data_IF_805324610354
#
_entry.id   IF_805324610354
#
_cell.length_a   1.000
_cell.length_b   1.000
_cell.length_c   1.000
_cell.angle_alpha   90.00
_cell.angle_beta   90.00
_cell.angle_gamma   90.00
#
_symmetry.space_group_name_H-M   'P 1'
#
loop_
_entity.id
_entity.type
_entity.pdbx_description
1 polymer ?
#
# COMPACT_ATOMS: atom_id res chain seq x y z
N UNK A 1 8.41 6.54 9.75
CA UNK A 1 8.33 6.53 8.36
C UNK A 1 9.57 6.59 7.45
N UNK A 2 10.70 6.71 7.95
CA UNK A 2 11.81 6.57 6.81
C UNK A 2 12.41 4.94 6.92
N UNK A 3 12.47 4.93 8.64
CA UNK A 3 12.99 3.74 8.86
C UNK A 3 12.27 2.46 8.48
N UNK A 4 11.39 2.39 7.76
CA UNK A 4 10.60 1.19 7.32
C UNK A 4 11.54 0.98 5.98
N UNK A 5 12.31 1.93 5.10
CA UNK A 5 12.74 1.63 4.11
C UNK A 5 14.21 1.19 4.24
N UNK A 6 14.58 1.20 5.79
CA UNK A 6 16.10 0.99 6.07
C UNK A 6 16.00 -0.34 5.82
N UNK A 7 17.44 -1.29 4.78
CA UNK A 7 17.43 -2.53 4.35
C UNK A 7 18.03 -3.37 5.62
N UNK A 8 18.20 -2.48 6.19
CA UNK A 8 19.31 -3.75 7.67
C UNK A 8 18.28 -3.44 8.61
N UNK A 9 17.87 -2.67 9.05
CA UNK A 9 17.29 -2.57 10.48
C UNK A 9 16.07 -3.68 10.84
N UNK A 10 16.26 -4.69 11.69
CA UNK A 10 15.45 -5.10 12.48
C UNK A 10 13.72 -4.78 12.87
N UNK A 11 12.93 -5.34 13.02
CA UNK A 11 11.13 -5.19 13.01
C UNK A 11 11.07 -4.28 14.32
N UNK A 12 11.80 -5.29 15.16
CA UNK A 12 12.01 -4.91 16.28
C UNK A 12 12.41 -3.15 17.00
N UNK A 13 13.32 -2.60 16.27
CA UNK A 13 14.10 -1.59 16.32
C UNK A 13 13.63 -0.70 15.87
N UNK A 14 12.69 -0.27 14.61
CA UNK A 14 11.70 0.14 13.86
C UNK A 14 10.61 0.32 14.59
N UNK A 15 10.12 -0.69 15.43
CA UNK A 15 9.19 -0.85 16.51
C UNK A 15 9.40 0.06 17.52
N UNK A 16 10.50 0.12 18.10
CA UNK A 16 10.76 0.83 19.27
C UNK A 16 10.67 2.71 18.97
N UNK A 17 11.26 3.03 17.57
CA UNK A 17 10.60 4.34 17.30
C UNK A 17 9.11 4.81 17.51
N UNK A 18 8.37 3.57 17.12
CA UNK A 18 6.82 3.79 17.29
C UNK A 18 6.39 4.32 19.07
N UNK A 19 7.42 3.20 19.60
CA UNK A 19 7.30 3.41 21.43
C UNK A 19 7.39 4.77 21.85
N UNK A 20 8.50 5.17 20.95
CA UNK A 20 8.95 6.46 21.35
C UNK A 20 7.89 7.77 20.65
N UNK A 21 7.40 7.41 19.63
CA UNK A 21 6.36 7.93 19.30
C UNK A 21 5.32 8.00 19.96
N UNK A 22 4.95 6.77 20.43
CA UNK A 22 3.67 7.24 21.54
C UNK A 22 3.59 8.20 22.96
N UNK A 23 5.38 7.98 23.45
CA UNK A 23 5.51 8.88 25.16
C UNK A 23 5.30 9.90 24.76
N UNK A 24 6.05 10.43 23.69
CA UNK A 24 5.94 11.64 23.02
C UNK A 24 4.73 12.55 22.41
N UNK A 25 4.07 12.05 21.66
CA UNK A 25 2.39 12.37 21.18
C UNK A 25 1.42 11.58 21.24
N UNK A 26 1.15 10.66 22.47
CA UNK A 26 0.55 9.84 22.73
C UNK A 26 -0.13 9.78 24.11
N UNK A 27 0.85 9.41 24.88
CA UNK A 27 0.74 9.43 26.40
C UNK A 27 0.38 11.17 27.48
N UNK A 28 0.92 12.14 26.49
CA UNK A 28 0.52 13.39 27.12
C UNK A 28 -0.71 14.03 26.87
N UNK A 29 -1.67 13.27 25.76
CA UNK A 29 -3.11 13.37 25.92
C UNK A 29 -3.66 11.96 26.65
N UNK A 30 -3.58 11.17 26.98
CA UNK A 30 -4.47 10.47 28.06
C UNK A 30 -5.64 11.10 28.85
N UNK A 31 -4.76 12.43 29.37
CA UNK A 31 -5.75 13.30 30.92
C UNK A 31 -6.65 13.37 29.83
N UNK A 32 -6.54 13.53 28.80
CA UNK A 32 -8.32 14.05 27.75
C UNK A 32 -8.44 13.46 27.94
N UNK A 33 -8.55 12.28 28.06
CA UNK A 33 -9.64 10.54 27.82
C UNK A 33 -10.94 11.02 28.61
N UNK A 34 -11.90 10.57 27.99
CA UNK A 34 -13.56 10.55 29.01
C UNK A 34 -14.21 9.51 28.74
N UNK A 35 -14.90 9.16 29.51
CA UNK A 35 -15.73 8.22 29.16
C UNK A 35 -16.97 8.38 27.72
N UNK A 36 -16.94 7.82 27.06
CA UNK A 36 -17.71 7.75 26.19
C UNK A 36 -19.53 7.53 26.85
N UNK A 37 -20.38 8.22 26.28
CA UNK A 37 -21.86 8.49 26.31
C UNK A 37 -22.19 7.87 25.10
N UNK A 38 -21.78 6.96 24.16
CA UNK A 38 -22.48 6.45 22.98
C UNK A 38 -23.82 5.21 24.01
N UNK A 39 -24.84 5.68 22.64
CA UNK A 39 -25.86 4.27 23.16
C UNK A 39 -25.30 3.05 23.13
N UNK A 40 -25.68 2.18 24.00
CA UNK A 40 -25.65 0.57 24.11
C UNK A 40 -26.62 -0.03 23.13
N UNK A 41 -27.68 0.55 22.41
CA UNK A 41 -28.85 -0.39 21.65
C UNK A 41 -28.18 -0.82 20.50
N UNK A 42 -28.30 -2.03 20.24
CA UNK A 42 -27.29 -2.51 18.79
C UNK A 42 -28.39 -2.31 17.75
N UNK A 43 -29.95 -2.16 17.89
CA UNK A 43 -30.52 -1.91 16.87
C UNK A 43 -30.15 -0.69 16.04
N UNK A 44 -29.66 0.49 16.71
CA UNK A 44 -29.42 1.99 15.82
C UNK A 44 -28.44 1.13 14.48
N UNK A 45 -28.12 2.93 13.95
CA UNK A 45 -27.17 2.57 13.03
C UNK A 45 -25.85 3.20 13.99
N UNK A 46 -25.11 2.67 13.20
CA UNK A 46 -23.76 2.93 13.95
C UNK A 46 -23.12 4.14 12.85
N UNK A 47 -22.38 5.20 13.80
CA UNK A 47 -21.97 6.34 13.48
C UNK A 47 -20.22 6.05 13.10
N UNK A 48 -19.74 6.06 11.93
CA UNK A 48 -18.52 5.48 11.49
C UNK A 48 -18.10 6.96 10.88
N UNK A 49 -17.22 7.43 11.52
CA UNK A 49 -15.84 8.60 11.09
C UNK A 49 -14.40 8.24 10.80
N UNK A 50 -14.40 8.64 9.20
CA UNK A 50 -13.48 8.14 8.73
C UNK A 50 -12.33 10.04 8.48
N UNK A 51 -11.37 9.44 9.05
CA UNK A 51 -10.95 10.80 9.22
C UNK A 51 -9.15 10.63 7.62
N UNK A 52 -8.91 12.05 6.63
CA UNK A 52 -8.14 11.81 5.73
C UNK A 52 -8.50 12.89 5.38
N UNK A 53 -6.56 13.43 5.13
CA UNK A 53 -6.13 14.46 3.96
C UNK A 53 -6.19 14.02 2.55
N UNK A 54 -6.80 12.98 2.47
CA UNK A 54 -7.13 12.41 0.38
C UNK A 54 -7.86 12.05 0.28
N UNK A 55 -9.11 12.23 1.04
CA UNK A 55 -10.59 12.41 -0.25
C UNK A 55 -10.60 13.53 -1.41
N UNK A 56 -9.55 12.67 -2.10
CA UNK A 56 -9.41 13.90 -3.34
C UNK A 56 -8.45 12.72 -4.32
N UNK A 57 -8.01 12.96 -5.42
CA UNK A 57 -7.56 12.29 -6.78
C UNK A 57 -5.82 12.02 -5.65
N UNK A 58 -6.30 10.72 -5.34
CA UNK A 58 -4.87 10.15 -4.77
C UNK A 58 -4.31 8.41 -4.77
N UNK A 59 -3.75 7.99 -5.17
CA UNK A 59 -3.60 6.76 -5.12
C UNK A 59 -4.57 5.72 -3.92
N UNK A 60 -4.71 6.10 -2.32
CA UNK A 60 -5.66 5.58 -1.76
C UNK A 60 -6.93 5.46 -2.17
N UNK A 61 -7.96 6.40 -3.37
CA UNK A 61 -9.16 6.48 -3.79
C UNK A 61 -9.00 5.29 -4.73
N UNK A 62 -8.12 4.56 -5.13
CA UNK A 62 -8.53 3.21 -5.20
C UNK A 62 -8.82 1.84 -4.69
N UNK A 63 -8.35 2.49 -3.44
CA UNK A 63 -9.02 1.43 -1.97
C UNK A 63 -10.49 1.91 -1.69
N UNK A 64 -10.23 3.26 -1.24
CA UNK A 64 -11.00 3.62 0.01
C UNK A 64 -12.84 3.93 -1.20
N UNK A 65 -12.70 4.03 -2.30
CA UNK A 65 -13.74 4.72 -3.33
C UNK A 65 -15.02 3.26 -3.05
N UNK A 66 -13.88 1.62 -3.59
CA UNK A 66 -14.68 0.62 -2.75
C UNK A 66 -15.72 0.54 -1.87
N UNK A 67 -14.87 0.61 -0.86
CA UNK A 67 -15.06 1.10 0.62
C UNK A 67 -16.73 1.71 0.72
N UNK A 68 -16.35 2.78 0.62
CA UNK A 68 -17.04 4.09 0.90
C UNK A 68 -18.17 3.89 -0.15
N UNK A 69 -18.54 3.30 -1.39
CA UNK A 69 -19.52 3.31 -1.88
C UNK A 69 -20.58 2.23 -1.57
N UNK A 70 -19.99 2.03 -1.07
CA UNK A 70 -20.74 0.25 -0.78
C UNK A 70 -21.28 -0.30 1.00
N UNK A 71 -21.30 0.95 1.41
CA UNK A 71 -21.61 1.45 3.06
C UNK A 71 -23.80 0.70 2.52
N UNK A 72 -23.98 -0.69 3.71
CA UNK A 72 -25.04 -0.24 3.99
C UNK A 72 -25.50 1.10 4.98
N UNK A 73 -26.08 2.17 4.40
CA UNK A 73 -26.44 2.75 5.15
C UNK A 73 -28.00 2.49 6.03
N UNK A 74 -28.23 1.59 5.82
CA UNK A 74 -29.27 0.93 7.18
C UNK A 74 -28.78 0.71 8.07
N UNK A 75 -27.50 0.51 8.45
CA UNK A 75 -26.62 0.10 9.22
C UNK A 75 -25.90 0.94 9.62
N UNK A 76 -25.18 1.59 8.54
CA UNK A 76 -24.15 2.62 9.53
C UNK A 76 -24.36 4.12 9.10
N UNK A 77 -24.07 5.07 9.78
CA UNK A 77 -24.55 6.64 9.42
C UNK A 77 -22.47 7.17 8.84
N UNK A 78 -22.66 7.59 8.10
CA UNK A 78 -21.00 7.67 7.56
C UNK A 78 -20.85 9.23 7.28
N UNK A 79 -19.42 9.52 8.25
CA UNK A 79 -18.74 10.86 8.02
C UNK A 79 -17.40 10.71 7.65
N UNK A 80 -17.55 11.82 6.90
CA UNK A 80 -15.96 12.40 6.15
C UNK A 80 -15.68 13.13 6.87
N UNK A 81 -14.24 13.33 8.07
CA UNK A 81 -13.55 14.70 8.32
C UNK A 81 -12.33 15.03 7.33
N UNK A 82 -12.72 15.47 6.50
CA UNK A 82 -11.72 15.85 5.52
C UNK A 82 -10.69 17.20 5.33
N UNK A 83 -9.27 16.91 5.70
CA UNK A 83 -8.50 18.07 5.93
C UNK A 83 -7.89 18.28 4.72
N UNK A 84 -8.76 18.75 3.39
CA UNK A 84 -8.11 18.95 1.77
C UNK A 84 -7.87 20.78 1.80
N UNK A 85 -6.87 20.43 1.42
CA UNK A 85 -6.21 21.73 0.84
C UNK A 85 -7.08 22.43 -0.51
N UNK A 86 -7.34 21.74 -1.15
CA UNK A 86 -8.08 21.62 -2.32
C UNK A 86 -8.74 20.39 -2.97
N UNK A 87 -10.38 21.02 -3.70
CA UNK A 87 -11.45 19.75 -3.33
C UNK A 87 -11.13 19.60 -5.25
N UNK A 88 -11.22 18.24 -5.59
CA UNK A 88 -11.36 17.85 -7.04
C UNK A 88 -13.10 17.13 -7.73
N UNK A 89 -12.65 16.48 -8.63
CA UNK A 89 -13.86 15.89 -9.44
C UNK A 89 -13.58 14.20 -8.57
N UNK A 90 -12.55 13.33 -8.04
CA UNK A 90 -13.23 12.53 -6.88
C UNK A 90 -13.77 13.05 -5.42
N UNK A 91 -13.27 14.62 -5.26
CA UNK A 91 -13.88 14.48 -3.83
C UNK A 91 -15.56 15.16 -4.33
N UNK A 92 -16.39 15.26 -5.02
CA UNK A 92 -17.26 15.10 -5.05
C UNK A 92 -18.33 14.24 -5.81
N UNK A 93 -16.82 13.03 -5.80
CA UNK A 93 -17.83 11.74 -5.83
C UNK A 93 -17.99 11.50 -4.53
N UNK A 94 -16.66 11.28 -3.66
CA UNK A 94 -17.01 11.22 -2.05
C UNK A 94 -18.43 11.69 -1.31
N UNK A 95 -18.31 13.05 -1.67
CA UNK A 95 -19.27 14.11 -1.06
C UNK A 95 -20.91 12.61 -1.04
N UNK A 96 -21.12 12.26 -2.14
CA UNK A 96 -22.00 11.18 -2.43
C UNK A 96 -22.04 10.03 -2.07
N UNK A 97 -21.06 9.65 -1.24
CA UNK A 97 -21.18 8.16 -0.61
C UNK A 97 -21.35 8.53 1.12
N UNK A 98 -21.46 9.82 1.55
CA UNK A 98 -21.44 9.46 3.08
C UNK A 98 -22.80 10.27 3.03
N UNK A 99 -23.11 10.44 4.37
CA UNK A 99 -24.26 11.73 4.79
C UNK A 99 -23.86 12.81 5.40
N UNK A 100 -22.71 12.86 6.00
CA UNK A 100 -21.76 13.89 6.73
C UNK A 100 -20.59 14.14 6.00
N UNK A 101 -20.24 15.28 5.53
CA UNK A 101 -19.06 15.56 5.16
C UNK A 101 -18.49 17.28 6.00
N UNK A 102 -17.99 16.73 6.72
CA UNK A 102 -16.93 18.04 7.69
C UNK A 102 -15.48 17.87 6.97
N UNK A 103 -15.69 19.66 6.46
CA UNK A 103 -14.56 20.21 6.30
C UNK A 103 -13.69 20.11 7.50
N UNK A 104 -12.41 19.94 7.74
CA UNK A 104 -11.23 20.02 8.95
C UNK A 104 -10.52 20.66 8.70
N UNK A 105 -10.41 21.60 7.52
CA UNK A 105 -8.72 22.79 7.58
C UNK A 105 -8.79 23.45 8.33
N UNK A 106 -7.65 23.44 9.02
CA UNK A 106 -7.67 24.92 9.86
C UNK A 106 -7.85 24.81 11.51
N UNK A 107 -8.71 23.37 11.55
CA UNK A 107 -9.00 22.68 12.79
C UNK A 107 -7.77 22.49 13.68
N UNK A 108 -7.52 22.58 14.78
CA UNK A 108 -6.79 21.93 15.65
C UNK A 108 -7.27 20.57 15.89
N UNK A 109 -6.51 19.41 16.42
CA UNK A 109 -6.71 18.71 16.84
C UNK A 109 -7.44 18.33 18.19
N UNK A 110 -7.64 19.29 19.07
CA UNK A 110 -8.35 19.38 20.04
C UNK A 110 -9.44 19.91 19.73
N UNK A 111 -9.88 20.74 19.00
CA UNK A 111 -11.06 21.18 18.35
C UNK A 111 -11.29 19.78 17.39
N UNK A 112 -10.74 19.22 16.67
CA UNK A 112 -11.58 18.17 15.65
C UNK A 112 -12.06 17.15 16.58
N UNK A 113 -10.96 16.09 18.00
CA UNK A 113 -11.69 15.98 18.42
C UNK A 113 -12.88 16.20 19.22
N UNK A 114 -12.64 17.28 20.00
CA UNK A 114 -14.37 17.71 20.52
C UNK A 114 -15.24 17.34 19.54
N UNK A 115 -14.95 17.98 18.46
CA UNK A 115 -16.23 18.05 17.42
C UNK A 115 -16.50 16.27 17.19
N UNK A 116 -15.74 15.69 17.05
CA UNK A 116 -16.49 14.14 16.79
C UNK A 116 -16.85 13.12 17.90
N UNK A 117 -16.40 13.66 19.20
CA UNK A 117 -17.27 13.81 20.05
C UNK A 117 -18.01 14.19 20.58
N UNK A 118 -18.98 15.68 19.69
CA UNK A 118 -20.31 15.98 19.63
C UNK A 118 -20.71 15.55 18.70
N UNK A 119 -20.57 15.09 17.47
CA UNK A 119 -21.30 14.48 16.27
C UNK A 119 -21.56 12.75 17.10
N UNK A 120 -21.10 12.39 18.06
CA UNK A 120 -20.95 11.07 19.22
C UNK A 120 -20.80 9.75 17.52
N UNK A 121 -19.77 10.04 17.34
CA UNK A 121 -19.19 8.93 16.37
C UNK A 121 -18.56 7.67 17.25
N UNK A 122 -18.79 6.34 16.87
CA UNK A 122 -19.06 5.08 17.45
C UNK A 122 -17.43 4.27 16.98
N UNK A 123 -17.08 4.23 15.93
CA UNK A 123 -15.97 3.79 15.32
C UNK A 123 -15.18 4.83 14.41
N UNK A 124 -14.25 5.19 14.87
CA UNK A 124 -13.46 6.64 14.28
C UNK A 124 -12.41 5.40 13.19
N UNK A 125 -12.27 5.84 11.98
CA UNK A 125 -11.22 5.33 11.23
C UNK A 125 -10.22 6.45 10.70
N UNK A 126 -8.52 6.36 10.92
CA UNK A 126 -7.58 6.56 10.49
C UNK A 126 -7.30 6.09 9.16
N UNK A 127 -6.96 7.61 8.40
CA UNK A 127 -6.73 6.51 6.83
C UNK A 127 -5.33 7.21 6.21
N UNK A 128 -5.11 7.82 7.49
CA UNK A 128 -3.16 8.34 6.54
C UNK A 128 -2.30 7.83 7.67
N UNK A 129 -2.73 7.31 8.45
CA UNK A 129 -1.36 6.63 9.68
C UNK A 129 -0.32 7.93 9.77
N UNK A 130 0.75 7.91 9.46
CA UNK A 130 2.18 9.37 9.41
C UNK A 130 2.58 9.58 7.93
N UNK A 131 1.74 9.15 7.19
CA UNK A 131 1.42 10.23 6.21
C UNK A 131 1.36 11.73 5.99
N UNK A 132 1.75 12.38 5.31
CA UNK A 132 1.68 13.61 5.36
C UNK A 132 -0.24 14.01 5.04
N UNK A 133 -0.07 15.11 6.17
CA UNK A 133 -1.46 15.54 6.44
C UNK A 133 -2.29 14.54 7.44
N UNK A 134 -2.25 14.01 8.35
CA UNK A 134 -2.42 12.93 9.09
C UNK A 134 -2.89 13.92 10.52
N UNK A 135 -3.96 12.96 11.04
CA UNK A 135 -4.30 13.36 12.26
C UNK A 135 -4.51 12.88 13.66
N UNK A 136 -3.34 12.23 13.65
CA UNK A 136 -2.85 10.95 14.82
C UNK A 136 -2.97 12.12 16.32
N UNK A 137 -2.75 13.22 16.08
CA UNK A 137 -3.33 13.81 17.41
C UNK A 137 -4.62 14.00 17.61
N UNK A 138 -5.63 13.70 16.81
CA UNK A 138 -6.91 13.93 16.90
C UNK A 138 -7.49 12.03 17.74
N UNK A 139 -6.85 11.16 16.82
CA UNK A 139 -6.98 9.94 17.33
C UNK A 139 -6.02 9.74 19.10
N UNK A 140 -4.95 9.94 19.05
CA UNK A 140 -4.31 10.44 20.83
C UNK A 140 -5.26 11.06 22.24
N UNK A 141 -6.13 11.73 21.35
CA UNK A 141 -7.10 12.36 22.01
C UNK A 141 -8.48 11.14 22.56
N UNK A 142 -8.72 9.96 21.91
CA UNK A 142 -9.40 8.87 22.12
C UNK A 142 -10.84 9.79 22.20
N UNK A 143 -11.35 10.64 20.74
CA UNK A 143 -12.57 10.92 20.90
C UNK A 143 -13.83 10.42 20.52
N UNK A 144 -13.72 8.75 19.95
CA UNK A 144 -14.49 7.87 20.34
C UNK A 144 -14.28 6.30 20.89
N UNK A 145 -15.51 5.66 20.70
CA UNK A 145 -15.26 4.47 21.55
C UNK A 145 -14.13 3.52 21.12
N UNK A 146 -14.37 3.37 19.93
CA UNK A 146 -13.67 2.35 18.96
C UNK A 146 -12.63 3.42 17.93
N UNK A 147 -11.26 3.09 18.03
CA UNK A 147 -10.85 3.60 16.50
C UNK A 147 -10.11 2.23 16.09
N UNK A 148 -9.19 2.79 14.56
CA UNK A 148 -8.81 1.72 13.84
C UNK A 148 -7.94 2.58 12.94
N UNK A 149 -6.94 1.60 12.62
CA UNK A 149 -6.29 2.46 11.45
C UNK A 149 -6.12 1.55 10.05
N UNK A 150 -6.57 2.23 8.92
CA UNK A 150 -6.44 1.52 7.51
C UNK A 150 -6.00 2.34 6.72
N UNK A 151 -5.15 1.34 5.38
CA UNK A 151 -5.07 2.11 4.51
C UNK A 151 -4.14 2.81 3.77
N UNK A 152 -4.12 3.95 4.51
CA UNK A 152 -3.21 5.28 3.95
C UNK A 152 -1.61 5.09 4.42
N UNK A 153 -1.40 4.12 5.71
CA UNK A 153 0.30 3.86 6.27
C UNK A 153 -0.19 2.53 6.41
N UNK A 154 1.13 1.63 5.66
CA UNK A 154 1.59 0.27 5.81
C UNK A 154 1.93 -0.55 7.18
N UNK A 155 1.98 0.62 8.51
CA UNK A 155 2.40 -0.25 9.41
C UNK A 155 1.70 0.35 10.50
N UNK A 156 1.77 -0.05 11.87
CA UNK A 156 1.31 0.45 12.92
C UNK A 156 1.86 2.37 13.30
N UNK A 157 0.14 2.98 13.82
CA UNK A 157 0.47 4.22 14.35
C UNK A 157 1.61 4.57 15.25
N UNK A 158 1.98 3.64 16.34
CA UNK A 158 2.69 3.86 17.58
C UNK A 158 1.93 4.29 18.64
N UNK A 159 0.28 4.44 18.58
CA UNK A 159 -1.01 5.15 19.52
C UNK A 159 -1.58 3.89 20.11
N UNK A 160 -1.17 3.99 21.29
CA UNK A 160 -2.50 3.19 21.99
C UNK A 160 -3.70 3.18 22.69
N UNK A 161 -4.05 5.16 21.94
CA UNK A 161 -5.72 5.01 21.73
C UNK A 161 -5.92 4.75 20.70
N UNK A 162 -5.75 4.27 19.37
CA UNK A 162 -5.93 3.50 18.52
C UNK A 162 -5.80 2.24 18.90
N UNK A 163 -7.63 1.79 18.84
CA UNK A 163 -7.91 -0.13 19.56
C UNK A 163 -7.28 -1.22 18.17
N UNK A 164 -7.60 -0.99 16.93
CA UNK A 164 -6.95 -1.69 15.79
C UNK A 164 -6.35 -1.15 14.60
N UNK A 165 -5.83 -1.84 14.28
CA UNK A 165 -4.76 -1.95 12.73
C UNK A 165 -5.73 -3.01 11.89
N UNK A 166 -6.43 -2.41 11.12
CA UNK A 166 -7.37 -3.21 9.81
C UNK A 166 -6.26 -4.02 8.91
N UNK A 167 -5.80 -5.43 9.06
CA UNK A 167 -4.91 -6.24 8.33
C UNK A 167 -5.17 -7.68 7.87
N UNK A 168 -4.33 -8.37 7.27
CA UNK A 168 -5.06 -9.66 6.90
C UNK A 168 -3.56 -10.39 7.19
N UNK A 169 -3.93 -11.69 7.65
CA UNK A 169 -3.07 -12.88 7.97
C UNK A 169 -1.42 -13.05 7.16
N UNK A 170 -1.93 -12.62 5.59
CA UNK A 170 -0.63 -12.63 5.00
C UNK A 170 0.02 -11.36 5.16
N UNK A 171 -0.28 -10.24 5.51
CA UNK A 171 0.21 -9.07 6.28
C UNK A 171 0.63 -8.96 7.12
N UNK A 172 -0.10 -9.41 8.41
CA UNK A 172 0.48 -9.34 9.62
C UNK A 172 0.14 -10.53 9.71
N UNK A 173 1.15 -11.55 9.69
CA UNK A 173 0.76 -13.25 10.13
C UNK A 173 0.82 -13.20 11.80
N UNK A 174 0.40 -14.02 12.33
CA UNK A 174 0.02 -14.03 13.47
C UNK A 174 1.26 -14.94 14.54
N UNK A 175 1.73 -14.19 15.67
CA UNK A 175 2.92 -14.32 16.19
C UNK A 175 3.89 -12.55 16.13
N UNK A 176 3.10 -12.30 15.08
CA UNK A 176 3.69 -10.52 15.16
C UNK A 176 3.19 -9.45 15.62
N UNK A 177 2.40 -9.48 16.53
CA UNK A 177 1.70 -8.67 17.56
C UNK A 177 2.38 -7.44 18.30
N UNK A 178 3.39 -8.16 18.91
CA UNK A 178 4.20 -8.08 19.70
C UNK A 178 5.09 -6.33 18.86
N UNK A 179 4.63 -6.38 17.78
CA UNK A 179 5.44 -5.48 16.35
C UNK A 179 4.05 -4.53 16.10
N UNK A 180 3.55 -4.45 16.72
CA UNK A 180 2.36 -3.12 16.74
C UNK A 180 1.97 -2.77 18.00
N UNK A 181 1.19 -1.68 18.05
CA UNK A 181 0.25 -0.52 19.52
C UNK A 181 -0.67 -0.83 19.18
N UNK A 182 -1.62 -1.50 18.21
CA UNK A 182 -2.64 -1.61 17.99
C UNK A 182 -3.25 -3.11 17.75
N UNK A 183 -3.96 -3.87 18.02
CA UNK A 183 -4.42 -5.31 18.24
C UNK A 183 -4.19 -5.16 16.71
N UNK A 184 -3.85 -6.23 15.77
CA UNK A 184 -4.00 -6.23 14.47
C UNK A 184 -5.33 -7.21 14.09
N UNK A 185 -6.72 -6.79 13.33
CA UNK A 185 -7.54 -7.26 13.51
C UNK A 185 -7.41 -7.42 11.80
N UNK A 186 -7.41 -8.97 11.59
CA UNK A 186 -7.42 -9.56 10.54
C UNK A 186 -8.52 -10.04 10.26
N UNK A 187 -8.87 -9.86 9.02
CA UNK A 187 -9.92 -9.89 7.85
C UNK A 187 -9.69 -11.60 7.76
N UNK A 188 -10.83 -12.03 7.89
CA UNK A 188 -10.98 -13.67 7.33
C UNK A 188 -11.67 -13.72 6.13
N UNK A 189 -10.67 -14.60 5.25
CA UNK A 189 -11.23 -14.76 3.97
C UNK A 189 -11.31 -13.19 2.40
N UNK A 190 -10.62 -12.48 3.21
CA UNK A 190 -10.62 -11.75 2.32
C UNK A 190 -9.20 -10.42 2.47
N UNK A 191 -8.78 -9.98 1.70
CA UNK A 191 -7.58 -9.31 1.41
C UNK A 191 -8.19 -8.20 2.73
N UNK A 192 -7.25 -7.39 3.08
CA UNK A 192 -7.53 -5.82 3.88
C UNK A 192 -7.59 -5.01 3.09
N UNK A 193 -7.42 -4.83 1.66
CA UNK A 193 -7.47 -4.05 0.28
C UNK A 193 -7.97 -4.73 -0.82
N UNK A 194 -9.28 -4.08 -1.03
CA UNK A 194 -9.63 -4.46 -2.09
C UNK A 194 -10.10 -3.23 -3.29
N UNK A 195 -9.35 -3.67 -4.55
CA UNK A 195 -8.66 -2.37 -5.38
C UNK A 195 -10.15 -2.27 -6.70
N UNK A 196 -9.69 -0.99 -7.03
CA UNK A 196 -10.54 -0.15 -8.05
C UNK A 196 -9.66 -0.05 -9.25
N UNK A 197 -9.61 -0.17 -10.52
CA UNK A 197 -8.58 0.52 -11.08
C UNK A 197 -9.21 1.73 -11.72
N UNK A 198 -7.68 2.53 -12.07
CA UNK A 198 -8.10 3.88 -12.23
C UNK A 198 -8.54 4.11 -13.75
N UNK A 199 -8.90 5.36 -14.33
CA UNK A 199 -8.90 5.13 -15.40
C UNK A 199 -7.93 5.20 -16.33
N UNK A 200 -8.09 4.90 -17.77
CA UNK A 200 -6.81 5.25 -18.70
C UNK A 200 -5.91 3.88 -18.65
N UNK A 201 -6.00 3.13 -17.97
CA UNK A 201 -4.83 1.63 -18.40
C UNK A 201 -5.34 1.43 -19.49
N UNK A 202 -6.31 0.98 -20.26
CA UNK A 202 -6.14 0.18 -22.07
C UNK A 202 -6.59 -1.18 -21.61
N UNK A 203 -6.40 -1.99 -22.81
CA UNK A 203 -6.45 -3.34 -22.72
C UNK A 203 -4.47 -3.86 -22.60
N UNK A 204 -5.10 -5.13 -22.41
CA UNK A 204 -3.61 -5.66 -22.09
C UNK A 204 -3.16 -6.24 -23.20
N UNK A 205 -1.71 -5.88 -23.48
CA UNK A 205 -1.14 -6.52 -24.71
C UNK A 205 -0.85 -7.74 -24.98
N UNK A 206 -0.30 -8.32 -25.94
CA UNK A 206 0.57 -9.64 -25.89
C UNK A 206 2.11 -9.30 -25.70
N UNK A 207 2.03 -10.61 -24.99
CA UNK A 207 3.64 -10.25 -24.03
C UNK A 207 5.06 -9.58 -24.87
N UNK A 208 5.51 -8.95 -24.26
CA UNK A 208 6.52 -8.01 -25.68
C UNK A 208 7.67 -8.66 -25.79
N UNK A 209 8.06 -9.97 -24.62
CA UNK A 209 9.28 -10.71 -24.89
C UNK A 209 8.77 -11.35 -26.84
N UNK A 210 8.07 -12.19 -27.08
CA UNK A 210 7.65 -12.27 -28.34
C UNK A 210 7.77 -12.01 -29.07
N UNK A 211 7.93 -10.46 -29.28
CA UNK A 211 8.23 -9.47 -30.44
C UNK A 211 10.02 -9.50 -30.02
N UNK A 212 10.50 -8.78 -29.24
CA UNK A 212 11.98 -8.77 -28.37
C UNK A 212 12.96 -9.76 -28.50
N UNK A 213 12.59 -10.68 -28.46
CA UNK A 213 13.08 -11.80 -28.06
C UNK A 213 13.91 -11.78 -26.86
N UNK A 214 13.64 -11.08 -25.86
CA UNK A 214 14.31 -11.02 -24.65
C UNK A 214 13.30 -10.63 -23.44
N UNK A 215 13.74 -10.79 -22.60
CA UNK A 215 12.22 -10.58 -21.03
C UNK A 215 12.97 -9.34 -20.42
N UNK A 216 11.81 -8.30 -20.14
CA UNK A 216 12.09 -6.67 -19.83
C UNK A 216 11.25 -7.22 -18.61
N UNK A 217 12.16 -7.23 -17.74
CA UNK A 217 11.72 -6.85 -16.11
C UNK A 217 11.59 -5.37 -15.80
N UNK A 218 10.63 -5.60 -14.54
CA UNK A 218 10.10 -4.15 -14.12
C UNK A 218 9.62 -4.21 -13.03
N UNK A 219 9.82 -2.92 -12.79
CA UNK A 219 8.72 -2.29 -11.47
C UNK A 219 8.71 -0.40 -11.53
N UNK A 220 7.64 -0.21 -11.09
CA UNK A 220 6.96 0.84 -10.72
C UNK A 220 6.97 1.39 -9.32
N UNK A 221 7.96 2.26 -8.85
CA UNK A 221 8.10 1.70 -7.67
C UNK A 221 8.64 3.63 -7.03
N UNK A 222 8.48 3.97 -5.78
CA UNK A 222 9.66 5.25 -5.20
C UNK A 222 10.49 4.62 -5.43
N UNK A 223 11.96 5.91 -5.52
CA UNK A 223 13.20 5.53 -6.02
C UNK A 223 14.17 5.05 -4.53
N UNK A 224 13.01 5.70 -3.02
CA UNK A 224 13.70 5.52 -1.92
C UNK A 224 13.54 4.02 -1.55
N UNK A 225 12.84 3.10 -2.31
CA UNK A 225 12.89 1.82 -1.85
C UNK A 225 13.77 0.98 -2.63
N UNK A 226 14.32 1.57 -4.50
CA UNK A 226 15.46 0.72 -4.73
C UNK A 226 16.80 0.99 -4.16
N UNK A 227 16.61 0.22 -2.76
CA UNK A 227 17.90 0.39 -1.91
C UNK A 227 19.31 -0.93 -2.65
N UNK A 228 20.33 -0.62 -2.11
CA UNK A 228 21.33 -1.36 -2.75
C UNK A 228 21.76 -3.24 -2.24
N UNK A 229 20.29 -3.34 -1.57
CA UNK A 229 19.84 -5.09 -1.61
C UNK A 229 19.17 -5.64 -2.54
N UNK A 230 18.11 -4.60 -2.97
CA UNK A 230 17.37 -5.30 -3.98
C UNK A 230 17.84 -4.78 -5.26
N UNK A 231 18.75 -3.82 -5.34
CA UNK A 231 20.07 -3.45 -6.87
C UNK A 231 20.98 -4.79 -6.58
N UNK A 232 21.13 -5.53 -5.58
CA UNK A 232 22.17 -6.76 -5.73
C UNK A 232 21.12 -7.91 -6.18
N UNK A 233 20.01 -8.10 -5.49
CA UNK A 233 18.80 -9.13 -6.18
C UNK A 233 18.88 -9.53 -7.25
N UNK A 234 18.58 -7.85 -7.46
CA UNK A 234 17.78 -7.63 -9.42
C UNK A 234 18.88 -8.03 -10.46
N UNK A 235 20.09 -7.14 -9.85
CA UNK A 235 21.51 -7.73 -10.66
C UNK A 235 21.74 -9.51 -10.73
N UNK A 236 21.87 -9.72 -9.19
CA UNK A 236 21.86 -11.87 -9.70
C UNK A 236 20.80 -12.41 -10.74
N UNK A 237 19.80 -12.08 -10.80
CA UNK A 237 18.77 -12.26 -11.89
C UNK A 237 18.89 -11.95 -13.60
N UNK A 238 19.49 -11.16 -13.47
CA UNK A 238 20.10 -10.23 -14.72
C UNK A 238 21.68 -11.06 -15.14
N UNK A 239 22.20 -11.47 -14.37
CA UNK A 239 23.66 -12.43 -14.55
C UNK A 239 23.20 -13.66 -15.16
N UNK A 240 21.74 -14.17 -14.51
CA UNK A 240 21.20 -15.48 -15.05
C UNK A 240 20.29 -15.40 -16.22
N UNK A 241 19.73 -13.88 -16.45
CA UNK A 241 18.97 -13.67 -17.69
C UNK A 241 19.38 -13.09 -18.64
N UNK A 242 20.98 -13.27 -19.55
CA UNK A 242 21.91 -12.83 -19.99
C UNK A 242 21.45 -11.62 -21.07
N UNK A 243 20.45 -11.93 -21.40
CA UNK A 243 20.07 -11.19 -22.87
C UNK A 243 18.87 -10.17 -22.09
N UNK A 244 18.19 -10.66 -20.78
CA UNK A 244 17.11 -9.94 -20.34
C UNK A 244 17.35 -8.32 -19.72
N UNK A 245 16.66 -7.44 -19.93
CA UNK A 245 16.28 -6.23 -19.44
C UNK A 245 16.23 -5.34 -18.08
N UNK A 246 15.99 -4.59 -17.82
CA UNK A 246 15.43 -3.89 -16.28
C UNK A 246 14.53 -2.51 -16.44
N UNK A 247 13.47 -2.23 -16.18
CA UNK A 247 13.08 -1.09 -16.70
C UNK A 247 12.48 -0.87 -15.18
N UNK A 248 12.85 0.63 -14.39
CA UNK A 248 12.62 1.04 -13.18
C UNK A 248 12.22 2.48 -13.60
N UNK A 249 10.66 3.05 -13.50
CA UNK A 249 10.01 3.93 -12.87
C UNK A 249 9.83 4.99 -12.17
N UNK A 250 10.13 5.77 -11.75
CA UNK A 250 9.82 6.66 -10.69
C UNK A 250 10.31 7.87 -10.74
N UNK A 251 9.03 8.70 -10.27
CA UNK A 251 9.56 10.35 -10.53
C UNK A 251 10.74 10.44 -9.83
N UNK A 252 11.49 9.91 -8.58
CA UNK A 252 12.78 10.42 -8.56
C UNK A 252 14.04 10.32 -9.30
N UNK A 253 13.56 9.43 -10.69
CA UNK A 253 14.44 9.61 -12.13
C UNK A 253 14.18 10.68 -13.05
N UNK A 254 13.69 11.50 -12.37
CA UNK A 254 13.61 13.19 -13.11
C UNK A 254 14.46 13.55 -12.89
N UNK A 255 15.48 13.29 -11.85
CA UNK A 255 17.10 14.17 -11.71
C UNK A 255 17.57 12.97 -12.30
N UNK A 256 18.69 13.56 -13.18
CA UNK A 256 19.67 12.87 -14.12
C UNK A 256 20.73 12.15 -13.20
N UNK A 257 21.12 12.98 -11.92
CA UNK A 257 22.06 12.76 -11.22
C UNK A 257 21.80 11.42 -10.44
N UNK A 258 20.40 11.35 -9.56
CA UNK A 258 19.69 10.22 -9.52
C UNK A 258 19.66 9.32 -10.19
N UNK A 259 19.23 9.25 -11.27
CA UNK A 259 19.01 8.40 -12.16
C UNK A 259 21.09 7.68 -12.59
N UNK A 260 21.83 8.73 -12.91
CA UNK A 260 23.19 8.25 -13.16
C UNK A 260 23.56 7.09 -11.76
N UNK A 261 23.26 7.70 -10.69
CA UNK A 261 23.48 6.60 -9.28
C UNK A 261 23.00 5.66 -8.97
N UNK A 262 21.56 5.55 -9.61
CA UNK A 262 21.29 4.41 -9.47
C UNK A 262 22.09 3.15 -10.96
N UNK A 263 21.72 3.50 -11.76
CA UNK A 263 22.68 3.12 -13.14
C UNK A 263 24.25 2.62 -12.43
N UNK A 264 24.88 3.44 -12.06
CA UNK A 264 26.69 2.93 -11.46
C UNK A 264 26.46 1.95 -10.22
N UNK A 265 24.94 2.01 -9.52
CA UNK A 265 24.84 0.54 -8.77
C UNK A 265 24.98 -0.31 -9.57
N UNK A 266 23.90 -0.49 -10.30
CA UNK A 266 23.98 -1.57 -11.46
C UNK A 266 25.27 -2.19 -12.15
N UNK A 267 26.14 -1.12 -12.48
CA UNK A 267 27.41 -1.38 -13.40
C UNK A 267 28.51 -2.11 -12.37
N UNK A 268 28.55 -1.54 -11.00
CA UNK A 268 29.22 -2.42 -10.10
C UNK A 268 29.01 -3.09 -9.45
N UNK A 269 27.43 -4.27 -9.82
CA UNK A 269 27.53 -5.04 -9.98
C UNK A 269 27.83 -5.84 -11.53
N UNK A 270 28.24 -5.50 -12.59
CA UNK A 270 28.74 -6.33 -13.53
C UNK A 270 27.51 -6.55 -14.69
N UNK A 271 26.48 -5.18 -14.21
CA UNK A 271 25.53 -4.97 -15.10
C UNK A 271 25.73 -3.94 -16.33
N UNK A 272 25.94 -4.44 -17.58
CA UNK A 272 25.59 -3.73 -18.77
C UNK A 272 24.64 -2.72 -18.81
N UNK A 273 24.99 -1.28 -18.60
CA UNK A 273 23.98 -0.55 -19.23
C UNK A 273 23.27 0.11 -19.72
N UNK A 274 23.33 -0.85 -21.14
CA UNK A 274 22.62 -1.08 -22.20
C UNK A 274 21.08 -1.63 -21.96
N UNK A 275 21.43 -2.75 -20.80
CA UNK A 275 19.98 -3.27 -20.27
C UNK A 275 19.34 -3.01 -19.30
N UNK A 276 19.51 -1.50 -19.07
CA UNK A 276 19.10 -0.76 -18.15
C UNK A 276 18.03 0.36 -17.89
N UNK A 277 16.99 0.49 -18.09
CA UNK A 277 15.79 1.71 -18.67
C UNK A 277 14.96 2.22 -17.59
N UNK A 278 16.45 3.38 -16.77
CA UNK A 278 15.88 3.42 -15.33
C UNK A 278 15.26 5.29 -15.98
N UNK A 279 13.88 5.71 -15.57
CA UNK A 279 13.43 6.86 -15.70
C UNK A 279 12.29 7.13 -15.44
N UNK A 280 11.34 8.11 -15.46
CA UNK A 280 10.18 8.39 -15.34
C UNK A 280 9.08 8.93 -16.31
N UNK A 281 8.19 8.28 -16.63
CA UNK A 281 6.51 8.61 -17.48
C UNK A 281 5.43 8.65 -16.36
N UNK A 282 4.59 9.28 -17.09
CA UNK A 282 3.28 9.78 -16.67
C UNK A 282 2.45 10.19 -17.80
N UNK A 283 1.39 9.57 -17.91
CA UNK A 283 0.92 7.96 -17.07
C UNK A 283 2.32 6.97 -17.49
N UNK A 284 1.93 5.60 -16.75
CA UNK A 284 3.01 4.77 -16.76
C UNK A 284 2.53 3.43 -17.31
N UNK A 285 1.06 3.73 -18.13
CA UNK A 285 0.77 2.46 -18.81
C UNK A 285 1.02 1.77 -19.94
N UNK A 286 2.30 2.82 -20.77
CA UNK A 286 2.56 2.23 -21.64
C UNK A 286 4.41 1.79 -21.07
N UNK A 287 4.65 2.43 -20.29
CA UNK A 287 6.05 1.50 -19.39
C UNK A 287 5.59 -0.21 -18.97
N UNK A 288 4.42 0.19 -18.04
CA UNK A 288 3.56 -1.40 -17.83
C UNK A 288 3.69 -2.75 -19.29
N UNK A 289 3.18 -1.66 -20.25
CA UNK A 289 2.75 -2.53 -21.70
C UNK A 289 4.07 -3.02 -21.92
N UNK A 290 5.19 -2.67 -21.60
CA UNK A 290 6.64 -3.00 -22.11
C UNK A 290 7.49 -3.60 -21.40
N UNK A 291 6.56 -4.44 -19.80
CA UNK A 291 7.15 -4.82 -19.10
C UNK A 291 6.51 -6.19 -19.66
N UNK A 292 7.45 -7.56 -19.12
CA UNK A 292 6.72 -8.99 -19.01
C UNK A 292 6.71 -9.82 -17.51
N UNK A 293 7.80 -9.35 -16.79
CA UNK A 293 7.46 -9.74 -14.95
C UNK A 293 8.13 -8.74 -14.39
N UNK A 294 6.70 -8.44 -12.95
CA UNK A 294 7.19 -7.19 -12.81
C UNK A 294 8.10 -7.89 -11.13
N UNK A 295 8.98 -6.87 -10.89
CA UNK A 295 9.52 -6.99 -9.81
C UNK A 295 8.92 -6.02 -8.75
N UNK A 296 8.90 -6.73 -7.42
CA UNK A 296 8.69 -5.80 -5.96
C UNK A 296 10.34 -5.57 -5.07
N UNK A 297 9.92 -4.06 -4.88
CA UNK A 297 10.80 -4.32 -3.36
C UNK A 297 10.71 -4.59 -2.67
N UNK A 298 12.22 -4.42 -1.93
CA UNK A 298 12.09 -4.80 -0.09
C UNK A 298 13.18 -4.60 0.71
N UNK A 299 13.28 -3.90 1.97
CA UNK A 299 11.82 -4.46 2.76
C UNK A 299 10.66 -3.74 2.71
N UNK A 300 10.84 -2.77 2.24
CA UNK A 300 9.44 -2.25 2.22
C UNK A 300 8.91 -2.34 0.56
N UNK A 301 7.73 -3.21 0.45
CA UNK A 301 7.04 -3.73 -0.80
C UNK A 301 6.34 -2.40 -1.32
N UNK A 302 5.79 -2.56 -2.63
CA UNK A 302 5.16 -1.18 -3.52
C UNK A 302 3.50 -1.77 -3.14
N UNK A 303 2.52 -1.04 -3.10
CA UNK A 303 1.29 -1.07 -2.85
C UNK A 303 0.71 -0.96 -4.51
N UNK A 304 -0.49 -0.23 -5.05
CA UNK A 304 -0.88 0.36 -5.62
C UNK A 304 -0.48 -0.10 -7.00
N UNK A 305 0.70 0.32 -7.31
CA UNK A 305 1.39 0.13 -8.44
C UNK A 305 1.25 -2.11 -8.98
N UNK A 306 1.51 -2.57 -7.58
CA UNK A 306 1.12 -4.17 -8.02
C UNK A 306 0.16 -4.44 -8.29
N UNK A 307 -0.81 -3.74 -7.64
CA UNK A 307 -2.13 -4.11 -8.10
C UNK A 307 -2.10 -3.52 -9.75
N UNK A 308 -2.12 -2.06 -9.91
CA UNK A 308 -1.83 -1.93 -11.35
C UNK A 308 -1.19 -2.97 -12.33
N UNK A 309 0.07 -3.67 -11.72
CA UNK A 309 0.81 -4.63 -12.65
C UNK A 309 0.28 -5.70 -12.45
N UNK A 310 -0.78 -6.09 -11.82
CA UNK A 310 -1.62 -7.49 -11.91
C UNK A 310 -2.51 -6.97 -12.55
N UNK A 311 -3.27 -5.69 -12.63
CA UNK A 311 -4.41 -5.83 -13.78
C UNK A 311 -4.06 -5.08 -15.20
N UNK A 312 -3.00 -5.25 -15.60
CA UNK A 312 -1.82 -4.78 -16.51
C UNK A 312 -1.41 -6.01 -17.43
N UNK A 313 -1.38 -7.41 -16.80
CA UNK A 313 -1.52 -8.91 -17.15
C UNK A 313 0.27 -8.81 -16.62
N UNK A 314 0.30 -8.14 -15.63
CA UNK A 314 2.12 -8.46 -15.26
C UNK A 314 2.06 -9.60 -13.75
N UNK A 315 2.53 -10.88 -13.93
CA UNK A 315 3.24 -11.40 -12.68
C UNK A 315 4.39 -10.75 -12.33
N UNK A 316 4.02 -10.09 -11.04
CA UNK A 316 5.63 -10.48 -10.12
C UNK A 316 6.00 -11.47 -9.22
N UNK A 317 7.36 -11.06 -8.62
CA UNK A 317 7.39 -11.68 -7.44
C UNK A 317 7.80 -10.85 -6.36
N UNK A 318 7.49 -11.25 -5.18
CA UNK A 318 7.62 -10.12 -3.72
C UNK A 318 8.53 -10.95 -3.12
N UNK A 319 9.00 -10.62 -2.11
CA UNK A 319 10.06 -10.87 -0.77
C UNK A 319 8.90 -10.93 0.44
N UNK A 320 8.64 -12.04 0.98
CA UNK A 320 8.07 -11.72 2.31
C UNK A 320 8.83 -11.31 3.42
N UNK A 321 8.68 -10.59 3.73
CA UNK A 321 9.63 -9.77 4.84
C UNK A 321 8.73 -9.47 6.21
N UNK A 322 9.65 -8.04 7.10
CA UNK A 322 8.90 -7.87 8.48
C UNK A 322 7.83 -7.56 8.13
N UNK A 323 6.50 -7.63 9.33
CA UNK A 323 5.06 -7.18 9.00
C UNK A 323 5.17 -5.45 9.24
N UNK A 324 4.27 -4.77 8.70
CA UNK A 324 3.05 -5.17 7.82
C UNK A 324 3.90 -4.29 6.56
N UNK A 325 4.81 -3.90 6.37
CA UNK A 325 5.38 -2.62 5.02
C UNK A 325 5.98 -3.82 4.14
N UNK A 326 6.67 -5.07 4.92
CA UNK A 326 7.24 -5.72 3.81
C UNK A 326 6.50 -7.10 3.34
N UNK A 327 5.23 -6.86 3.42
CA UNK A 327 4.56 -8.04 3.48
C UNK A 327 2.77 -7.63 2.74
N UNK A 328 2.76 -6.30 2.29
CA UNK A 328 2.04 -5.79 1.08
C UNK A 328 2.17 -6.58 -0.27
N UNK A 329 2.97 -7.07 -0.99
CA UNK A 329 3.14 -7.69 -2.21
C UNK A 329 2.21 -9.02 -2.04
N UNK A 330 3.10 -9.73 -0.83
CA UNK A 330 2.27 -11.31 -0.17
C UNK A 330 0.60 -11.20 -0.33
N UNK A 331 0.54 -10.07 0.54
CA UNK A 331 -1.33 -10.11 1.30
C UNK A 331 -2.04 -9.89 -0.40
N UNK A 332 -1.49 -9.49 -1.68
CA UNK A 332 -2.09 -9.06 -2.87
C UNK A 332 -1.85 -10.19 -2.97
N UNK A 333 -1.01 -10.79 -3.30
CA UNK A 333 -0.90 -12.16 -4.16
C UNK A 333 -1.42 -13.31 -3.54
N UNK A 334 -1.53 -13.32 -2.34
CA UNK A 334 -2.76 -14.56 -1.58
C UNK A 334 -4.03 -14.36 -1.60
N UNK A 335 -4.19 -12.75 -1.81
CA UNK A 335 -5.66 -12.68 -2.18
C UNK A 335 -6.26 -12.65 -3.78
N UNK A 336 -4.91 -12.80 -4.65
CA UNK A 336 -5.14 -13.18 -6.24
C UNK A 336 -5.06 -14.74 -6.12
N UNK A 337 -4.51 -15.95 -5.08
CA UNK A 337 -4.32 -17.48 -5.01
C UNK A 337 -2.99 -17.31 -6.20
N UNK A 338 -1.91 -16.80 -6.08
CA UNK A 338 -0.91 -16.77 -6.23
C UNK A 338 0.45 -16.77 -5.34
N UNK A 339 0.20 -17.44 -4.62
CA UNK A 339 1.05 -17.64 -3.24
C UNK A 339 2.52 -18.00 -3.86
N UNK A 340 2.77 -18.90 -4.93
CA UNK A 340 3.99 -19.19 -5.54
C UNK A 340 4.71 -18.24 -6.18
N UNK A 341 4.32 -16.97 -5.97
CA UNK A 341 5.18 -15.79 -6.52
C UNK A 341 5.70 -14.90 -4.89
N UNK A 342 5.26 -15.56 -3.95
CA UNK A 342 5.87 -15.14 -2.92
C UNK A 342 7.19 -16.13 -2.48
N UNK A 343 8.10 -15.15 -2.06
CA UNK A 343 9.52 -15.68 -2.22
C UNK A 343 9.64 -15.33 -0.34
N UNK A 344 10.78 -16.17 0.42
CA UNK A 344 10.75 -16.42 1.46
C UNK A 344 12.17 -15.73 2.29
N UNK A 345 13.26 -16.15 0.93
CA UNK A 345 14.82 -15.89 0.89
C UNK A 345 14.73 -14.90 -0.45
N UNK A 346 16.08 -14.06 -0.55
CA UNK A 346 16.24 -13.41 -1.84
C UNK A 346 16.92 -14.52 -2.90
N UNK A 347 17.74 -15.93 -2.54
CA UNK A 347 17.64 -16.48 -3.84
C UNK A 347 16.68 -17.33 -4.47
N UNK A 348 15.06 -17.39 -3.40
CA UNK A 348 14.00 -17.80 -4.05
C UNK A 348 13.63 -16.53 -4.97
N UNK A 349 13.37 -15.82 -4.28
CA UNK A 349 12.91 -14.78 -5.21
C UNK A 349 13.56 -14.49 -6.48
N UNK A 350 15.02 -15.17 -6.51
CA UNK A 350 15.72 -14.89 -7.85
C UNK A 350 15.42 -16.06 -8.65
N UNK A 351 15.37 -17.43 -7.96
CA UNK A 351 14.47 -18.52 -8.64
C UNK A 351 13.29 -18.65 -9.04
N UNK A 352 12.38 -18.01 -8.56
CA UNK A 352 10.82 -17.84 -8.97
C UNK A 352 10.91 -16.87 -10.27
N UNK A 353 12.11 -15.71 -10.58
CA UNK A 353 11.91 -14.64 -11.54
C UNK A 353 12.43 -15.52 -12.53
N UNK A 354 13.56 -16.03 -12.26
CA UNK A 354 14.38 -17.19 -13.71
C UNK A 354 13.28 -18.01 -13.90
N UNK A 355 12.25 -19.10 -13.12
CA UNK A 355 11.48 -20.06 -13.49
C UNK A 355 10.09 -19.23 -14.40
N UNK A 356 9.84 -18.09 -13.59
CA UNK A 356 8.72 -17.50 -14.78
C UNK A 356 8.86 -16.98 -16.02
N UNK A 357 10.73 -16.46 -16.12
CA UNK A 357 11.07 -16.31 -17.69
C UNK A 357 11.24 -17.32 -18.36
N UNK A 358 11.47 -18.73 -17.99
CA UNK A 358 12.44 -19.62 -18.72
C UNK A 358 11.12 -20.04 -19.84
N UNK A 359 9.87 -20.05 -19.27
CA UNK A 359 8.81 -20.45 -20.32
C UNK A 359 7.78 -19.30 -20.99
N UNK A 360 8.37 -18.62 -21.84
CA UNK A 360 7.68 -17.15 -22.64
C UNK A 360 6.16 -17.91 -23.10
N UNK A 361 6.03 -18.85 -23.52
CA UNK A 361 4.32 -19.52 -24.00
C UNK A 361 3.82 -19.35 -22.45
N UNK A 362 3.96 -20.20 -21.63
CA UNK A 362 2.88 -19.94 -20.51
C UNK A 362 2.95 -18.76 -19.74
N UNK A 363 4.30 -17.42 -19.72
CA UNK A 363 4.08 -16.90 -19.55
C UNK A 363 3.29 -15.40 -20.55
N UNK A 364 2.89 -15.79 -21.86
CA UNK A 364 2.15 -15.58 -22.35
C UNK A 364 0.78 -15.64 -22.40
N UNK A 365 0.38 -17.02 -22.21
CA UNK A 365 -0.80 -17.30 -21.32
C UNK A 365 -1.33 -16.42 -20.54
N UNK A 366 -0.69 -16.56 -19.44
CA UNK A 366 -0.62 -15.91 -17.94
C UNK A 366 -1.08 -14.53 -18.17
N UNK A 367 0.15 -13.78 -19.11
CA UNK A 367 -0.59 -12.22 -19.22
C UNK A 367 -1.98 -12.15 -19.69
N UNK A 368 -2.04 -13.31 -20.58
CA UNK A 368 -3.83 -13.02 -21.53
C UNK A 368 -4.58 -13.43 -20.73
N UNK A 369 -4.44 -13.50 -19.19
CA UNK A 369 -5.71 -14.21 -18.89
C UNK A 369 -5.49 -13.70 -17.00
N UNK A 370 -4.40 -12.55 -16.72
CA UNK A 370 -4.31 -12.67 -15.27
C UNK A 370 -5.30 -11.33 -14.97
N UNK A 371 -5.65 -10.58 -15.71
CA UNK A 371 -6.50 -9.24 -15.18
C UNK A 371 -8.02 -9.77 -15.11
N UNK A 372 -8.62 -10.65 -15.98
CA UNK A 372 -9.91 -11.81 -15.80
C UNK A 372 -9.69 -12.39 -14.40
N UNK A 373 -8.49 -13.17 -14.17
CA UNK A 373 -8.34 -13.84 -12.69
C UNK A 373 -8.50 -12.77 -11.85
N UNK A 374 -7.90 -11.66 -11.82
CA UNK A 374 -7.79 -10.73 -10.75
C UNK A 374 -9.28 -10.05 -10.78
N UNK A 375 -9.65 -9.83 -11.27
CA UNK A 375 -11.26 -9.26 -11.62
C UNK A 375 -12.01 -10.25 -10.99
N UNK A 376 -12.16 -11.92 -10.84
CA UNK A 376 -12.80 -12.81 -10.26
C UNK A 376 -12.35 -13.30 -8.84
N UNK A 377 -11.29 -12.23 -8.42
CA UNK A 377 -10.76 -12.74 -7.28
C UNK A 377 -11.34 -11.69 -6.64
N UNK A 378 -10.49 -12.00 -4.92
CA UNK A 378 -11.34 -11.34 -3.88
C UNK A 378 -10.56 -9.89 -3.60
N UNK A 379 -9.43 -9.82 -4.54
CA UNK A 379 -8.90 -8.33 -4.38
C UNK A 379 -9.65 -7.60 -5.29
N UNK A 380 -10.70 -7.97 -5.77
CA UNK A 380 -11.92 -6.68 -6.78
C UNK A 380 -13.11 -7.42 -6.87
N UNK A 381 -13.58 -7.94 -5.50
CA UNK A 381 -15.28 -8.20 -5.31
C UNK A 381 -15.64 -7.05 -3.95
#
# INVERSE_FOLDING_TARGET
FVLNYHPENPAEEIFRSYQEYEKKFGEPHQKEWVAHSNSLDESRRLKVGYVSPDFRSHSCTYFMEPLLSHHDHGKVDVYAYADLTQEDAVTARYKGYVEHWIPTRGMSDAALAQRIRADGIDILVDLAGHTSGNRLGVFARKPAPVSLSWMGYGYTTGLRAIDYYLTDEASAPQGSEHLFSEEPWRLKDTPYAVYRPGPGMGEVNPLPALERGYITLGTLTRGVRVNHRTIKVWSDILKRLPTAHIVIDSASFKDPTVQQAAIDKFEAHGIDKSRLHIGYNSPPWDVLRGIDIGLDCFPHNSGTTLFETLYMGLPYVTLAGRPSVGRIGSAILHGLGREQWIASSEQEYVDKVVELASDTAALAQLRASLRQQMQGSKLMD
#
